data_IF_521784776789
#
_entry.id   IF_521784776789
#
_cell.length_a   1.000
_cell.length_b   1.000
_cell.length_c   1.000
_cell.angle_alpha   90.00
_cell.angle_beta   90.00
_cell.angle_gamma   90.00
#
_symmetry.space_group_name_H-M   'P 1'
#
loop_
_entity.id
_entity.type
_entity.pdbx_description
1 polymer ?
#
# COMPACT_ATOMS: atom_id res chain seq x y z
N UNK A 1 -18.70 3.20 23.06
CA UNK A 1 -19.93 3.29 22.40
C UNK A 1 -18.68 3.94 21.40
N UNK A 2 -18.43 2.94 20.23
CA UNK A 2 -17.93 2.89 18.72
C UNK A 2 -18.16 3.94 18.33
N UNK A 3 -17.68 5.01 18.28
CA UNK A 3 -18.25 6.30 16.65
C UNK A 3 -18.11 5.31 15.43
N UNK A 4 -19.37 5.63 15.17
CA UNK A 4 -19.19 5.37 13.20
C UNK A 4 -18.76 6.28 12.69
N UNK A 5 -17.39 6.07 12.51
CA UNK A 5 -16.94 7.25 11.77
C UNK A 5 -16.99 6.63 10.60
N UNK A 6 -17.72 7.55 9.47
CA UNK A 6 -17.84 6.98 8.22
C UNK A 6 -16.92 7.75 7.25
N UNK A 7 -15.80 7.02 6.16
CA UNK A 7 -15.27 8.15 5.38
C UNK A 7 -15.79 8.65 4.36
N UNK A 8 -16.44 9.98 3.66
CA UNK A 8 -17.18 10.40 2.87
C UNK A 8 -15.99 9.72 1.67
N UNK A 9 -16.51 9.08 0.23
CA UNK A 9 -16.34 8.74 -0.82
C UNK A 9 -16.92 9.75 -1.66
N UNK A 10 -16.09 9.54 -3.15
CA UNK A 10 -17.05 9.79 -4.34
C UNK A 10 -18.24 8.64 -4.45
N UNK A 11 -18.88 8.44 -5.46
CA UNK A 11 -20.12 7.96 -5.65
C UNK A 11 -18.40 6.75 -6.40
N UNK A 12 -17.89 6.87 -7.33
CA UNK A 12 -16.83 6.56 -8.20
C UNK A 12 -16.11 5.42 -7.28
N UNK A 13 -15.21 6.10 -6.16
CA UNK A 13 -14.37 5.19 -5.58
C UNK A 13 -15.31 4.19 -4.65
N UNK A 14 -16.57 4.54 -4.19
CA UNK A 14 -17.59 3.76 -3.89
C UNK A 14 -17.78 2.44 -4.63
N UNK A 15 -18.55 2.77 -6.08
CA UNK A 15 -17.96 1.10 -7.09
C UNK A 15 -17.21 0.78 -6.83
N UNK A 16 -16.11 1.11 -6.95
CA UNK A 16 -14.74 0.54 -7.14
C UNK A 16 -14.38 -0.61 -5.67
N UNK A 17 -14.97 0.09 -4.52
CA UNK A 17 -14.36 -0.18 -3.17
C UNK A 17 -15.70 -1.83 -3.52
N UNK A 18 -16.98 -1.87 -3.99
CA UNK A 18 -17.95 -2.86 -3.73
C UNK A 18 -17.58 -3.56 -4.94
N UNK A 19 -16.90 -3.50 -5.71
CA UNK A 19 -16.30 -4.38 -7.10
C UNK A 19 -15.34 -5.18 -6.74
N UNK A 20 -14.12 -4.33 -5.76
CA UNK A 20 -13.22 -5.27 -4.67
C UNK A 20 -13.26 -5.94 -4.02
N UNK A 21 -14.54 -5.92 -3.32
CA UNK A 21 -14.98 -6.85 -1.76
C UNK A 21 -15.67 -8.12 -2.24
N UNK A 22 -15.17 -9.05 -1.82
CA UNK A 22 -15.57 -10.13 -1.80
C UNK A 22 -17.08 -10.59 -1.01
N UNK A 23 -17.81 -11.59 -1.42
CA UNK A 23 -19.11 -12.02 -0.86
C UNK A 23 -18.98 -12.33 0.30
N UNK A 24 -19.78 -11.71 1.71
CA UNK A 24 -19.42 -11.77 3.35
C UNK A 24 -18.38 -10.55 3.70
N UNK A 25 -17.23 -9.99 3.22
CA UNK A 25 -16.38 -9.15 3.56
C UNK A 25 -17.04 -8.04 3.35
N UNK A 26 -16.99 -7.33 5.17
CA UNK A 26 -17.27 -6.27 5.58
C UNK A 26 -16.54 -5.01 4.61
N UNK A 27 -16.31 -3.70 4.62
CA UNK A 27 -15.82 -2.62 3.96
C UNK A 27 -14.75 -2.25 4.84
N UNK A 28 -14.53 -2.45 6.12
CA UNK A 28 -13.55 -2.46 7.24
C UNK A 28 -12.61 -3.38 7.03
N UNK A 29 -12.78 -4.65 6.86
CA UNK A 29 -12.05 -5.79 6.64
C UNK A 29 -11.20 -5.59 5.01
N UNK A 30 -12.20 -4.85 3.83
CA UNK A 30 -11.26 -4.72 2.64
C UNK A 30 -10.62 -3.63 2.92
N UNK A 31 -10.77 -2.09 3.46
CA UNK A 31 -9.84 -1.40 3.70
C UNK A 31 -8.58 -1.41 4.72
N UNK A 32 -8.73 -2.63 5.90
CA UNK A 32 -7.59 -3.20 6.72
C UNK A 32 -6.59 -4.07 5.52
N UNK A 33 -7.19 -4.71 4.11
CA UNK A 33 -6.16 -5.21 3.57
C UNK A 33 -5.45 -4.53 2.41
N UNK A 34 -6.60 -3.29 1.95
CA UNK A 34 -5.80 -2.42 1.32
C UNK A 34 -4.80 -1.33 2.00
N UNK A 35 -4.50 -1.17 2.90
CA UNK A 35 -3.68 -0.43 3.71
C UNK A 35 -2.17 -1.18 4.44
N UNK A 36 -2.67 -2.94 4.63
CA UNK A 36 -1.73 -3.60 4.48
C UNK A 36 -1.12 -3.71 3.35
N UNK A 37 -1.77 -4.08 2.33
CA UNK A 37 -0.94 -4.57 0.91
C UNK A 37 0.20 -2.62 0.30
N UNK A 38 -0.35 -1.88 0.87
CA UNK A 38 -0.24 -0.03 0.39
C UNK A 38 1.38 0.10 1.58
N UNK A 39 0.98 -1.01 2.54
CA UNK A 39 2.49 -0.54 3.80
C UNK A 39 3.18 -1.60 2.81
N UNK A 40 2.78 -2.39 2.66
CA UNK A 40 3.67 -3.85 2.03
C UNK A 40 4.55 -2.97 1.15
N UNK A 41 3.94 -2.29 -0.28
CA UNK A 41 4.65 -1.57 -1.33
C UNK A 41 5.41 -0.51 -1.29
N UNK A 42 4.86 0.14 -0.10
CA UNK A 42 5.61 1.23 0.39
C UNK A 42 6.85 0.86 1.15
N UNK A 43 7.12 -0.41 1.60
CA UNK A 43 8.16 -0.83 2.66
C UNK A 43 9.17 -1.63 1.46
N UNK A 44 9.03 -2.33 -0.02
CA UNK A 44 9.33 -2.90 -1.13
C UNK A 44 9.92 -1.54 -1.53
N UNK A 45 9.23 -0.35 -1.97
CA UNK A 45 10.21 0.62 -2.61
C UNK A 45 10.72 1.21 -1.53
N UNK A 46 10.50 1.31 -0.58
CA UNK A 46 11.98 1.58 0.25
C UNK A 46 13.22 0.90 0.32
N UNK A 47 13.08 -0.22 0.49
CA UNK A 47 14.17 -1.34 0.15
C UNK A 47 14.77 -1.02 -1.08
N UNK A 48 13.87 -1.10 -2.26
CA UNK A 48 14.90 -0.53 -3.72
C UNK A 48 15.42 0.68 -3.53
N UNK A 49 14.63 2.04 -2.94
CA UNK A 49 15.34 2.76 -2.95
C UNK A 49 16.99 2.69 -2.18
N UNK A 50 17.10 2.54 -1.41
CA UNK A 50 18.14 1.85 -0.04
C UNK A 50 19.32 1.18 -1.59
N UNK A 51 18.85 -0.07 -1.97
CA UNK A 51 19.86 -0.74 -3.26
C UNK A 51 20.53 -0.02 -3.88
N UNK A 52 19.50 0.60 -4.54
CA UNK A 52 20.00 1.80 -5.70
C UNK A 52 20.85 2.74 -5.02
N UNK A 53 20.84 3.72 -3.89
CA UNK A 53 21.52 4.37 -3.38
C UNK A 53 22.92 3.81 -2.77
N UNK A 54 22.64 2.55 -2.20
CA UNK A 54 24.18 2.07 -2.01
C UNK A 54 25.11 1.66 -2.98
N UNK A 55 24.17 1.42 -4.39
CA UNK A 55 24.94 1.37 -5.78
C UNK A 55 25.66 2.34 -6.09
N UNK A 56 24.97 3.38 -6.00
CA UNK A 56 25.63 5.05 -6.47
C UNK A 56 26.39 5.45 -5.48
N UNK A 57 27.03 4.38 -4.33
CA UNK A 57 28.11 5.09 -3.83
C UNK A 57 29.06 4.26 -3.78
N UNK A 58 29.14 3.08 -4.30
CA UNK A 58 29.86 1.69 -4.64
C UNK A 58 30.83 2.29 -5.60
N UNK A 59 31.81 2.75 -5.80
CA UNK A 59 33.40 1.98 -6.72
C UNK A 59 32.83 0.86 -6.80
N UNK A 60 33.31 0.66 -8.19
CA UNK A 60 33.29 -0.67 -9.11
C UNK A 60 34.78 -1.36 -8.48
N UNK A 61 34.77 -2.51 -7.94
CA UNK A 61 35.94 -3.45 -7.97
C UNK A 61 37.19 -3.96 -8.65
N UNK A 62 36.29 -3.53 -10.14
CA UNK A 62 37.01 -3.28 -11.55
C UNK A 62 37.30 -2.14 -11.73
N UNK A 63 37.45 -0.99 -11.04
CA UNK A 63 38.31 -0.15 -11.01
C UNK A 63 39.76 0.18 -9.98
N UNK A 64 39.90 -0.82 -9.53
CA UNK A 64 41.29 -1.19 -8.32
C UNK A 64 42.14 -2.50 -8.82
#
# INVERSE_FOLDING_TARGET
MSADEHIPVTEETRKVLHELKEPGQTYDDLLKQLAQQRRRRDLERRFQELEDADRDGLTSLSDV
#
